data_IF_249190770721
#
_entry.id   IF_249190770721
#
_cell.length_a   1.000
_cell.length_b   1.000
_cell.length_c   1.000
_cell.angle_alpha   90.00
_cell.angle_beta   90.00
_cell.angle_gamma   90.00
#
_symmetry.space_group_name_H-M   'P 1'
#
loop_
_entity.id
_entity.type
_entity.pdbx_description
1 polymer ?
#
# COMPACT_ATOMS: atom_id res chain seq x y z
N UNK A 1 19.21 -1.24 0.36
CA UNK A 1 17.99 -1.65 0.59
C UNK A 1 17.03 -0.80 -0.12
N UNK A 2 15.74 -1.22 -0.89
CA UNK A 2 14.68 -0.38 -1.59
C UNK A 2 13.53 -0.15 -0.81
N UNK A 3 13.25 1.07 -0.59
CA UNK A 3 11.72 1.48 -0.16
C UNK A 3 10.62 1.76 -1.40
N UNK A 4 9.41 1.10 -0.83
CA UNK A 4 8.46 2.02 -1.73
C UNK A 4 7.71 2.23 -0.78
N UNK A 5 7.37 3.86 -1.20
CA UNK A 5 6.31 4.90 -1.00
C UNK A 5 4.75 3.98 -1.21
N UNK A 6 3.76 4.07 -0.13
CA UNK A 6 2.74 3.69 -0.57
C UNK A 6 1.60 4.57 0.09
N UNK A 7 0.72 4.64 -0.31
CA UNK A 7 -0.08 5.48 0.42
C UNK A 7 -0.99 5.00 1.28
N UNK A 8 -1.80 5.71 2.59
CA UNK A 8 -2.95 4.99 3.57
C UNK A 8 -4.24 4.80 3.13
N UNK A 9 -4.71 3.78 2.93
CA UNK A 9 -5.02 3.00 4.15
C UNK A 9 -3.83 1.27 2.89
N UNK A 10 -3.66 1.71 2.03
CA UNK A 10 -2.91 0.44 1.50
C UNK A 10 -1.96 -0.33 2.07
N UNK A 11 -0.36 0.28 2.76
CA UNK A 11 0.34 0.57 3.20
C UNK A 11 0.03 -0.47 4.38
N UNK A 12 -1.18 -0.46 5.08
CA UNK A 12 -1.17 -1.36 6.07
C UNK A 12 -2.41 -2.22 5.52
N UNK A 13 -3.12 -2.48 4.82
CA UNK A 13 -3.59 -3.53 4.19
C UNK A 13 -2.85 -4.36 3.70
N UNK A 14 -1.97 -4.24 2.88
CA UNK A 14 -0.18 -4.95 2.85
C UNK A 14 0.32 -5.94 4.02
N UNK A 15 0.39 -4.98 4.83
CA UNK A 15 1.28 -5.88 5.65
C UNK A 15 0.52 -6.33 7.35
N UNK A 16 -0.87 -6.24 7.40
CA UNK A 16 -2.16 -6.48 8.72
C UNK A 16 -2.90 -7.31 7.51
N UNK A 17 -3.36 -7.07 6.78
CA UNK A 17 -4.65 -7.91 6.13
C UNK A 17 -4.46 -8.33 4.53
N UNK A 18 -3.37 -9.35 4.08
CA UNK A 18 -3.17 -9.60 3.17
C UNK A 18 -3.26 -9.26 1.59
N UNK A 19 -3.13 -7.77 1.72
CA UNK A 19 -3.53 -7.64 -0.01
C UNK A 19 -1.97 -7.66 -0.28
N UNK A 20 -2.01 -8.71 -1.39
CA UNK A 20 -1.02 -9.05 -2.43
C UNK A 20 -0.38 -8.25 -3.20
N UNK A 21 -1.12 -7.34 -3.93
CA UNK A 21 -1.14 -6.78 -5.58
C UNK A 21 -1.05 -5.09 -4.84
N UNK A 22 0.02 -4.74 -5.42
CA UNK A 22 -0.43 -3.45 -5.73
C UNK A 22 0.06 -2.53 -6.73
N UNK A 23 -1.00 -1.88 -7.16
CA UNK A 23 -1.18 -1.40 -8.55
C UNK A 23 -0.76 0.36 -9.07
N UNK A 24 0.39 -0.09 -9.95
CA UNK A 24 1.38 0.87 -10.80
C UNK A 24 1.28 1.02 -12.19
N UNK A 25 1.21 2.38 -12.66
CA UNK A 25 1.24 2.82 -13.90
C UNK A 25 2.81 2.27 -14.39
N UNK A 26 3.78 2.54 -13.46
CA UNK A 26 5.03 2.05 -14.03
C UNK A 26 5.28 0.91 -13.80
N UNK A 27 6.38 -0.35 -14.24
CA UNK A 27 6.58 -1.49 -13.70
C UNK A 27 7.78 -0.98 -13.05
N UNK A 28 7.92 -2.13 -11.59
CA UNK A 28 8.97 -1.86 -10.89
C UNK A 28 9.74 -3.42 -11.82
N UNK A 29 11.47 -2.72 -11.69
CA UNK A 29 12.24 -4.32 -11.91
C UNK A 29 12.69 -4.54 -11.63
N UNK A 30 12.65 -4.30 -9.67
CA UNK A 30 13.75 -5.16 -8.76
C UNK A 30 12.16 -6.24 -8.21
N UNK A 31 13.04 -7.79 -7.95
CA UNK A 31 12.46 -8.78 -7.32
C UNK A 31 13.43 -8.84 -6.01
N UNK A 32 13.84 -7.97 -5.45
CA UNK A 32 14.28 -8.02 -3.55
C UNK A 32 13.31 -7.88 -3.18
N UNK A 33 14.00 -8.07 -2.00
CA UNK A 33 12.91 -7.83 -0.76
C UNK A 33 12.91 -6.01 -0.64
N UNK A 34 12.04 -5.38 -0.79
CA UNK A 34 11.75 -4.10 -0.60
C UNK A 34 11.18 -3.57 1.08
N UNK A 35 11.61 -2.49 1.43
CA UNK A 35 10.59 -1.74 2.83
C UNK A 35 9.55 -1.08 2.40
N UNK A 36 8.38 -1.00 2.92
CA UNK A 36 7.23 -0.57 2.77
C UNK A 36 7.23 0.97 3.69
N UNK A 37 7.43 2.13 3.09
CA UNK A 37 7.30 3.12 3.86
C UNK A 37 5.68 3.71 3.43
N UNK A 38 5.13 4.01 4.77
CA UNK A 38 3.66 4.24 4.73
C UNK A 38 3.46 5.87 4.54
N UNK A 39 2.74 6.33 3.65
CA UNK A 39 3.13 7.72 3.34
C UNK A 39 2.15 8.13 4.26
N UNK A 40 2.44 9.74 4.40
CA UNK A 40 1.78 10.57 5.50
C UNK A 40 0.36 10.82 4.95
N UNK A 41 0.25 10.80 3.29
CA UNK A 41 -1.02 10.95 2.69
C UNK A 41 -2.15 9.69 3.16
N UNK A 42 -3.53 10.23 3.61
CA UNK A 42 -4.63 9.16 3.05
C UNK A 42 -5.32 9.12 2.40
N UNK A 43 -5.20 8.23 1.33
CA UNK A 43 -6.39 8.27 0.07
C UNK A 43 -7.88 7.85 0.29
N UNK A 44 -8.32 9.21 0.87
CA UNK A 44 -9.87 9.12 1.19
C UNK A 44 -10.74 8.03 0.53
N UNK A 45 -10.32 8.05 -1.22
CA UNK A 45 -11.41 7.26 -1.68
C UNK A 45 -11.22 5.86 -1.50
N UNK A 46 -10.04 5.60 -1.52
CA UNK A 46 -10.00 4.30 -0.89
C UNK A 46 -9.97 3.60 0.01
N UNK A 47 -10.33 4.49 1.32
CA UNK A 47 -10.66 3.89 2.06
C UNK A 47 -11.66 3.24 2.53
N UNK A 48 -12.83 3.42 1.36
CA UNK A 48 -14.10 2.99 1.52
C UNK A 48 -14.06 1.28 0.93
N UNK A 49 -12.95 1.05 0.21
CA UNK A 49 -12.65 -0.62 -0.24
C UNK A 49 -12.00 -0.94 0.97
N UNK A 50 -10.95 -0.02 1.30
CA UNK A 50 -10.02 -0.65 2.10
C UNK A 50 -10.90 -0.96 3.42
N UNK A 51 -11.52 0.03 4.07
CA UNK A 51 -12.95 -0.83 5.32
C UNK A 51 -13.56 -1.21 5.29
N UNK A 52 -13.92 -2.21 3.94
CA UNK A 52 -14.74 -2.99 3.03
C UNK A 52 -14.37 -4.12 3.02
N UNK A 53 -13.22 -4.16 2.78
CA UNK A 53 -12.73 -5.51 1.82
C UNK A 53 -10.88 -5.87 2.68
N UNK A 54 -10.92 -5.36 3.55
CA UNK A 54 -9.22 -5.43 4.17
C UNK A 54 -9.81 -5.11 5.78
N UNK A 55 -10.74 -5.21 6.36
CA UNK A 55 -11.44 -5.21 7.86
C UNK A 55 -10.17 -4.06 8.51
N UNK A 56 -9.31 -2.73 7.75
CA UNK A 56 -9.38 -1.45 8.56
C UNK A 56 -9.69 -0.92 9.26
N UNK A 57 -8.90 -0.94 10.47
CA UNK A 57 -9.64 0.07 11.27
C UNK A 57 -9.65 1.68 11.22
N UNK A 58 -10.66 2.06 11.02
CA UNK A 58 -10.85 3.78 10.52
C UNK A 58 -10.68 4.80 11.45
N UNK A 59 -10.36 3.58 13.03
CA UNK A 59 -10.10 4.80 14.01
C UNK A 59 -8.73 5.18 13.89
N UNK A 60 -8.22 4.32 13.08
CA UNK A 60 -6.07 4.66 13.00
C UNK A 60 -5.98 5.46 11.76
N UNK A 61 -6.96 6.20 11.21
CA UNK A 61 -7.14 7.28 10.06
C UNK A 61 -7.89 8.71 10.74
N UNK A 62 -8.43 8.39 11.59
CA UNK A 62 -9.57 9.48 12.19
C UNK A 62 -8.57 10.87 12.40
N UNK A 63 -9.53 11.85 11.71
CA UNK A 63 -8.87 13.03 11.87
C UNK A 63 -9.29 14.45 13.10
N UNK A 64 -9.91 13.43 14.42
CA UNK A 64 -10.20 13.78 15.37
C UNK A 64 -9.11 14.80 16.52
N UNK A 65 -9.25 15.80 17.10
CA UNK A 65 -8.61 16.51 17.70
C UNK A 65 -7.96 15.65 18.74
N UNK A 66 -6.94 15.06 18.92
CA UNK A 66 -6.19 14.55 19.61
C UNK A 66 -6.03 12.90 19.14
N UNK A 67 -6.09 12.37 17.88
CA UNK A 67 -5.91 11.05 17.47
C UNK A 67 -4.74 11.45 16.90
N UNK A 68 -3.13 10.73 17.31
CA UNK A 68 -2.34 10.44 16.66
C UNK A 68 -2.11 9.65 15.69
N UNK A 69 -2.94 9.71 14.39
CA UNK A 69 -3.42 8.97 13.13
C UNK A 69 -2.07 8.19 13.09
N UNK A 70 -1.79 7.41 12.26
CA UNK A 70 -0.68 6.21 11.84
C UNK A 70 0.14 6.68 10.71
N UNK A 71 0.90 7.43 11.30
CA UNK A 71 2.22 7.98 10.62
C UNK A 71 3.14 7.18 10.09
N UNK A 72 3.19 5.98 10.42
CA UNK A 72 4.27 4.78 9.75
C UNK A 72 4.13 3.45 9.69
N UNK A 73 4.04 2.70 9.28
CA UNK A 73 4.17 1.21 9.09
C UNK A 73 4.98 0.90 8.22
N UNK A 74 6.14 0.25 8.91
CA UNK A 74 7.44 -0.22 8.13
C UNK A 74 7.45 -2.06 7.98
N UNK A 75 7.13 -2.23 7.07
CA UNK A 75 7.26 -3.52 6.87
C UNK A 75 8.28 -4.32 5.81
N UNK A 76 9.12 -5.42 5.65
CA UNK A 76 9.51 -5.98 4.52
C UNK A 76 8.67 -7.12 3.56
N UNK A 77 8.33 -6.38 2.19
CA UNK A 77 7.47 -7.21 1.54
C UNK A 77 9.02 -8.27 0.57
N UNK A 78 8.63 -9.32 0.25
CA UNK A 78 8.62 -9.84 -1.05
C UNK A 78 8.08 -9.37 -2.17
N UNK A 79 8.81 -9.11 -3.50
CA UNK A 79 7.76 -8.36 -4.50
C UNK A 79 7.99 -9.86 -6.12
N UNK A 80 6.79 -10.06 -6.37
CA UNK A 80 6.92 -11.27 -7.61
C UNK A 80 6.04 -9.76 -8.13
N UNK A 81 6.51 -9.64 -9.57
CA UNK A 81 5.07 -8.84 -11.10
C UNK A 81 4.68 -9.99 -11.80
N UNK A 82 3.61 -10.28 -11.74
CA UNK A 82 3.04 -11.13 -12.90
C UNK A 82 3.55 -10.31 -14.21
N UNK A 83 3.93 -10.94 -14.82
CA UNK A 83 4.76 -10.51 -16.62
C UNK A 83 3.57 -10.31 -17.42
N UNK A 84 3.04 -8.82 -17.10
CA UNK A 84 2.16 -8.83 -18.31
C UNK A 84 3.07 -8.39 -19.70
N UNK A 85 3.25 -9.28 -20.16
CA UNK A 85 3.49 -9.12 -21.95
C UNK A 85 2.73 -8.12 -22.36
N UNK A 86 2.46 -6.67 -22.28
CA UNK A 86 2.08 -6.09 -23.18
C UNK A 86 2.71 -6.37 -24.72
N UNK A 87 2.41 -7.26 -25.85
CA UNK A 87 2.21 -6.62 -26.78
C UNK A 87 2.02 -5.35 -27.56
N UNK A 88 2.57 -4.72 -27.14
CA UNK A 88 1.90 -3.65 -27.96
C UNK A 88 2.31 -3.81 -29.68
N UNK A 89 0.83 -4.02 -30.00
CA UNK A 89 0.65 -4.21 -31.67
C UNK A 89 0.99 -2.97 -31.95
N UNK A 90 1.61 -2.53 -32.83
CA UNK A 90 1.75 -1.23 -33.75
C UNK A 90 0.64 -1.01 -34.36
#
# INVERSE_FOLDING_TARGET
MRALSIRQPWAWAILHAGKDVENRSWPIRHRERLVIHAAKTVDHQAMVVALRCYDVPSGLYATERGSRPLIGVAGTVSQSTPQCSRRRSR
#
